data_IF_216004272968
#
_entry.id   IF_216004272968
#
_cell.length_a   1.000
_cell.length_b   1.000
_cell.length_c   1.000
_cell.angle_alpha   90.00
_cell.angle_beta   90.00
_cell.angle_gamma   90.00
#
_symmetry.space_group_name_H-M   'P 1'
#
loop_
_entity.id
_entity.type
_entity.pdbx_description
1 polymer ?
#
# COMPACT_ATOMS: atom_id res chain seq x y z
N UNK A 1 26.96 -5.29 9.73
CA UNK A 1 25.49 -4.90 10.14
C UNK A 1 24.63 -5.14 8.85
N UNK A 2 23.58 -5.66 9.05
CA UNK A 2 22.67 -6.14 7.96
C UNK A 2 21.60 -5.24 8.59
N UNK A 3 20.74 -4.77 7.47
CA UNK A 3 19.63 -3.66 7.72
C UNK A 3 18.71 -3.85 6.49
N UNK A 4 17.01 -4.11 7.01
CA UNK A 4 16.40 -4.73 6.11
C UNK A 4 16.20 -3.43 5.28
N UNK A 5 16.49 -3.94 3.57
CA UNK A 5 16.22 -3.08 2.37
C UNK A 5 14.98 -2.63 2.17
N UNK A 6 14.25 -1.80 1.54
CA UNK A 6 12.79 -1.36 1.74
C UNK A 6 12.67 -0.67 0.33
N UNK A 7 11.89 -0.90 -0.39
CA UNK A 7 11.18 -0.65 -1.83
C UNK A 7 10.17 0.97 -1.58
N UNK A 8 10.30 1.73 -2.21
CA UNK A 8 9.02 2.77 -2.75
C UNK A 8 8.55 2.56 -3.65
N UNK A 9 7.14 2.72 -3.82
CA UNK A 9 6.07 2.62 -5.01
C UNK A 9 5.52 3.87 -4.75
N UNK A 10 5.71 5.08 -6.04
CA UNK A 10 4.90 6.23 -6.66
C UNK A 10 3.74 5.75 -7.05
N UNK A 11 2.49 6.11 -6.52
CA UNK A 11 1.12 5.81 -7.12
C UNK A 11 0.43 7.27 -7.58
N UNK A 12 0.41 7.70 -8.72
CA UNK A 12 -0.67 8.48 -9.18
C UNK A 12 -1.86 8.28 -9.34
N UNK A 13 -3.10 9.04 -8.39
CA UNK A 13 -4.15 8.44 -8.62
C UNK A 13 -4.66 9.73 -9.69
N UNK A 14 -5.65 9.49 -10.71
CA UNK A 14 -6.77 10.13 -11.40
C UNK A 14 -8.02 9.94 -11.11
N UNK A 15 -8.99 11.19 -10.49
CA UNK A 15 -10.15 10.84 -10.09
C UNK A 15 -10.80 11.38 -11.51
N UNK A 16 -11.79 10.76 -12.22
CA UNK A 16 -12.37 10.94 -13.27
C UNK A 16 -13.80 11.91 -12.73
N UNK A 17 -13.78 11.99 -11.52
CA UNK A 17 -15.04 12.61 -10.76
C UNK A 17 -14.72 13.60 -9.68
N UNK A 18 -15.21 14.81 -9.26
CA UNK A 18 -15.09 15.21 -8.15
C UNK A 18 -14.34 14.62 -7.19
N UNK A 19 -13.01 15.55 -6.41
CA UNK A 19 -12.08 14.77 -5.52
C UNK A 19 -13.15 14.48 -4.45
N UNK A 20 -13.10 12.84 -4.01
CA UNK A 20 -13.31 12.56 -2.86
C UNK A 20 -13.08 12.95 -1.30
N UNK A 21 -13.59 13.27 -0.68
CA UNK A 21 -12.52 13.49 0.66
C UNK A 21 -12.45 11.83 1.32
N UNK A 22 -10.98 11.68 0.77
CA UNK A 22 -10.64 10.64 1.50
C UNK A 22 -8.94 10.15 2.75
N UNK A 23 -9.40 9.44 3.71
CA UNK A 23 -8.70 9.53 4.47
C UNK A 23 -7.98 8.27 4.11
N UNK A 24 -6.72 8.19 4.72
CA UNK A 24 -5.54 7.66 4.95
C UNK A 24 -5.53 6.13 5.21
N UNK A 25 -6.37 6.24 6.14
CA UNK A 25 -6.84 5.08 7.03
C UNK A 25 -7.61 4.29 6.24
N UNK A 26 -8.69 4.92 5.35
CA UNK A 26 -9.50 4.39 4.62
C UNK A 26 -9.28 3.46 3.16
N UNK A 27 -8.62 4.20 2.61
CA UNK A 27 -7.29 3.58 1.90
C UNK A 27 -6.78 2.62 1.81
N UNK A 28 -5.56 2.90 3.33
CA UNK A 28 -5.25 1.47 4.24
C UNK A 28 -5.90 0.34 4.37
N UNK A 29 -7.14 0.22 4.94
CA UNK A 29 -8.02 -0.73 5.41
C UNK A 29 -8.38 -1.34 3.58
N UNK A 30 -8.88 -0.40 2.16
CA UNK A 30 -9.44 -0.86 1.32
C UNK A 30 -8.15 -1.84 0.69
N UNK A 31 -7.09 -1.37 0.41
CA UNK A 31 -5.67 -2.16 0.37
C UNK A 31 -5.73 -3.57 0.86
N UNK A 32 -5.49 -3.20 1.82
CA UNK A 32 -5.77 -4.89 2.56
C UNK A 32 -6.58 -5.74 2.18
N UNK A 33 -8.14 -5.32 2.37
CA UNK A 33 -9.11 -5.92 1.77
C UNK A 33 -8.79 -6.55 0.44
N UNK A 34 -8.19 -5.85 -0.52
CA UNK A 34 -8.11 -6.41 -2.04
C UNK A 34 -7.06 -6.87 -1.99
N UNK A 35 -6.20 -7.07 -1.29
CA UNK A 35 -4.96 -7.97 -1.04
C UNK A 35 -5.44 -9.41 -0.45
N UNK A 36 -6.02 -9.37 0.29
CA UNK A 36 -6.59 -10.52 0.77
C UNK A 36 -7.51 -11.14 -0.29
N UNK A 37 -8.19 -10.26 -0.77
CA UNK A 37 -9.66 -10.82 -1.91
C UNK A 37 -8.47 -11.87 -3.14
N UNK A 38 -7.28 -10.85 -3.03
CA UNK A 38 -6.67 -11.39 -4.12
C UNK A 38 -5.28 -12.53 -3.90
N UNK A 39 -4.81 -12.87 -3.39
CA UNK A 39 -3.57 -13.62 -2.74
C UNK A 39 -4.35 -14.16 -1.56
N UNK A 40 -5.27 -14.40 -1.12
CA UNK A 40 -5.88 -14.96 0.26
C UNK A 40 -5.05 -15.06 1.52
N UNK A 41 -5.68 -15.06 2.57
CA UNK A 41 -4.97 -15.11 3.97
C UNK A 41 -3.41 -15.30 3.70
N UNK A 42 -3.03 -15.86 3.26
CA UNK A 42 -1.19 -16.73 3.39
C UNK A 42 -0.57 -15.15 2.37
N UNK A 43 -1.02 -15.01 1.45
CA UNK A 43 -0.59 -13.95 0.48
C UNK A 43 -1.02 -12.21 1.44
N UNK A 44 -1.87 -12.47 1.97
CA UNK A 44 -2.18 -10.69 3.17
C UNK A 44 -1.04 -11.17 4.37
N UNK A 45 -1.29 -12.20 4.85
CA UNK A 45 -0.34 -12.13 6.03
C UNK A 45 1.20 -11.95 5.49
N UNK A 46 2.08 -12.64 4.50
CA UNK A 46 3.19 -11.78 4.00
C UNK A 46 3.14 -9.84 3.93
N UNK A 47 2.11 -9.84 3.52
CA UNK A 47 2.15 -8.19 3.03
C UNK A 47 1.80 -7.16 3.74
N UNK A 48 0.84 -8.06 5.02
CA UNK A 48 0.05 -6.84 5.86
C UNK A 48 1.31 -7.12 7.34
N UNK A 49 1.96 -7.95 7.21
CA UNK A 49 2.29 -7.90 8.69
C UNK A 49 4.32 -6.68 8.24
N UNK A 50 4.24 -6.95 7.20
CA UNK A 50 5.70 -6.32 6.71
C UNK A 50 5.53 -5.48 5.88
N UNK A 51 5.05 -5.20 4.83
CA UNK A 51 5.15 -4.88 3.60
C UNK A 51 4.45 -3.72 2.50
N UNK A 52 3.14 -3.22 3.32
CA UNK A 52 2.15 -2.53 3.04
C UNK A 52 2.02 -0.93 3.75
N UNK A 53 2.94 -0.25 4.05
CA UNK A 53 3.03 1.12 5.21
C UNK A 53 2.59 1.92 4.15
N UNK A 54 1.44 2.97 4.23
CA UNK A 54 1.12 4.39 3.25
C UNK A 54 2.62 5.47 4.31
N UNK A 55 3.49 5.93 3.48
CA UNK A 55 4.29 6.63 3.80
C UNK A 55 3.93 8.69 3.34
N UNK A 56 3.35 8.72 2.59
CA UNK A 56 2.76 10.02 1.99
C UNK A 56 1.46 9.83 1.07
N UNK A 57 0.40 10.66 1.60
CA UNK A 57 -0.56 10.42 1.38
C UNK A 57 -1.23 11.91 0.57
N UNK A 58 -1.69 12.56 -0.32
CA UNK A 58 -1.78 13.51 -0.81
C UNK A 58 -3.33 13.15 -1.56
N UNK A 59 -4.85 12.85 -0.90
CA UNK A 59 -6.06 13.16 -1.29
C UNK A 59 -6.24 12.88 -3.05
N UNK A 60 -5.22 14.23 -3.38
CA UNK A 60 -5.50 14.63 -4.78
C UNK A 60 -4.98 14.20 -5.80
N UNK A 61 -3.75 13.73 -5.82
CA UNK A 61 -2.97 13.32 -6.71
C UNK A 61 -2.05 11.85 -6.58
N UNK A 62 -1.52 11.83 -5.50
CA UNK A 62 -0.14 10.77 -5.27
C UNK A 62 -0.25 10.28 -3.62
N UNK A 63 0.25 8.94 -4.22
CA UNK A 63 0.49 8.00 -2.75
C UNK A 63 2.13 7.40 -2.23
N UNK A 64 1.99 7.61 -1.85
CA UNK A 64 3.91 6.66 -1.87
C UNK A 64 3.44 5.24 -0.54
N UNK A 65 3.47 4.11 -1.08
CA UNK A 65 3.78 2.93 -0.11
C UNK A 65 5.14 2.39 -0.48
N UNK A 66 5.71 1.86 1.08
CA UNK A 66 6.99 1.31 1.69
C UNK A 66 6.70 -0.14 1.58
N UNK A 67 7.38 -0.81 0.74
CA UNK A 67 7.13 -2.69 0.88
C UNK A 67 8.94 -3.15 0.51
N UNK A 68 8.85 -3.99 1.15
CA UNK A 68 9.97 -4.67 1.13
C UNK A 68 10.60 -5.21 -0.33
N UNK A 69 12.02 -5.32 -0.05
CA UNK A 69 12.96 -5.40 -1.34
C UNK A 69 12.74 -6.99 -1.82
N UNK A 70 12.74 -7.95 -1.04
CA UNK A 70 12.71 -9.23 -0.98
C UNK A 70 11.45 -9.38 -0.78
N UNK A 71 10.48 -9.31 -1.39
CA UNK A 71 9.05 -10.43 -0.75
C UNK A 71 9.84 -11.44 -1.98
N UNK A 72 10.29 -12.35 -1.50
CA UNK A 72 10.83 -13.72 -2.47
C UNK A 72 9.84 -14.77 -1.72
N UNK A 73 8.88 -15.13 -2.49
CA UNK A 73 9.01 -16.43 -2.33
C UNK A 73 9.69 -17.46 -2.28
#
# INVERSE_FOLDING_TARGET
MVRFKRRYMLIQIDWMQRKPNVDTRAVGYKIQEEVAKHFGDFGAGLVLGTIICIKYFESSSRMIIRTDRDNRQ
#
